data_IF_981708424178
#
_entry.id   IF_981708424178
#
_cell.length_a   1.000
_cell.length_b   1.000
_cell.length_c   1.000
_cell.angle_alpha   90.00
_cell.angle_beta   90.00
_cell.angle_gamma   90.00
#
_symmetry.space_group_name_H-M   'P 1'
#
loop_
_entity.id
_entity.type
_entity.pdbx_description
1 polymer ?
#
# COMPACT_ATOMS: atom_id res chain seq x y z
N UNK A 1 -3.20 6.91 28.77
CA UNK A 1 -3.56 6.27 27.99
C UNK A 1 -3.37 4.75 29.05
N UNK A 2 -2.21 5.08 30.02
CA UNK A 2 -2.46 3.95 31.41
C UNK A 2 -3.25 4.44 32.18
N UNK A 3 -4.08 5.58 32.23
CA UNK A 3 -4.50 6.48 33.11
C UNK A 3 -6.19 6.53 32.47
N UNK A 4 -6.06 5.95 31.45
CA UNK A 4 -7.29 6.39 30.89
C UNK A 4 -8.23 4.66 30.77
N UNK A 5 -7.19 3.44 30.24
CA UNK A 5 -7.66 2.01 30.17
C UNK A 5 -7.38 0.93 30.85
N UNK A 6 -6.39 1.51 32.38
CA UNK A 6 -5.90 0.62 32.80
C UNK A 6 -4.43 0.16 32.41
N UNK A 7 -4.10 -0.44 34.28
CA UNK A 7 -2.62 -1.17 34.00
C UNK A 7 -3.49 -2.49 33.88
N UNK A 8 -2.11 -2.99 33.00
CA UNK A 8 -1.90 -4.69 32.44
C UNK A 8 -3.03 -4.90 31.36
N UNK A 9 -3.13 -4.17 30.37
CA UNK A 9 -4.05 -4.71 29.36
C UNK A 9 -3.08 -5.11 28.12
N UNK A 10 -1.69 -5.10 28.25
CA UNK A 10 -0.78 -4.73 27.41
C UNK A 10 -1.08 -3.76 26.39
N UNK A 11 -1.34 -3.05 25.98
CA UNK A 11 -2.26 -1.95 25.20
C UNK A 11 -1.09 -1.24 24.18
N UNK A 12 0.48 -1.04 24.90
CA UNK A 12 1.24 -0.61 24.44
C UNK A 12 2.63 -1.09 25.07
N UNK A 13 3.52 -1.38 23.62
CA UNK A 13 5.09 -1.77 23.15
C UNK A 13 5.75 -0.97 24.02
N UNK A 14 6.07 -1.12 25.59
CA UNK A 14 7.19 -0.36 26.53
C UNK A 14 8.28 -0.66 25.98
N UNK A 15 9.22 0.28 25.38
CA UNK A 15 10.93 -0.07 25.04
C UNK A 15 11.21 1.20 24.10
N UNK A 16 12.30 1.59 24.00
CA UNK A 16 13.00 2.24 23.24
C UNK A 16 12.83 1.48 21.58
N UNK A 17 12.50 2.65 20.49
CA UNK A 17 12.10 1.81 19.13
C UNK A 17 12.67 2.21 18.52
N UNK A 18 14.23 2.05 18.87
CA UNK A 18 15.34 2.20 18.27
C UNK A 18 15.70 1.17 17.21
N UNK A 19 15.07 -0.23 17.41
CA UNK A 19 15.69 -1.84 16.59
C UNK A 19 14.71 -1.34 15.29
N UNK A 20 13.64 -0.18 15.19
CA UNK A 20 12.53 -0.33 13.92
C UNK A 20 13.34 0.69 12.60
N UNK A 21 14.83 1.61 13.29
CA UNK A 21 14.80 2.32 12.63
C UNK A 21 14.96 1.47 10.76
N UNK A 22 15.41 0.61 10.77
CA UNK A 22 15.97 0.53 9.35
C UNK A 22 14.13 0.18 8.20
N UNK A 23 13.24 -0.06 9.31
CA UNK A 23 12.14 -0.16 8.75
C UNK A 23 11.04 1.59 9.00
N UNK A 24 11.56 2.01 9.61
CA UNK A 24 11.02 3.42 9.42
C UNK A 24 11.91 4.62 8.21
N UNK A 25 13.29 3.85 7.88
CA UNK A 25 13.97 4.13 7.02
C UNK A 25 13.46 3.94 5.46
N UNK A 26 12.81 2.97 5.47
CA UNK A 26 12.26 2.32 4.61
C UNK A 26 10.87 3.09 3.84
N UNK A 27 9.83 3.42 5.57
CA UNK A 27 8.80 4.16 5.00
C UNK A 27 9.00 5.58 4.99
N UNK A 28 9.97 5.35 5.32
CA UNK A 28 10.06 7.12 4.62
C UNK A 28 10.75 7.07 2.96
N UNK A 29 11.48 6.51 2.57
CA UNK A 29 11.56 6.06 1.20
C UNK A 29 10.92 6.00 -0.05
N UNK A 30 9.77 4.65 0.24
CA UNK A 30 8.48 4.76 0.13
C UNK A 30 7.39 5.90 -0.08
N UNK A 31 7.22 6.52 0.90
CA UNK A 31 6.46 8.00 1.10
C UNK A 31 6.85 8.37 0.18
N UNK A 32 8.34 9.54 0.43
CA UNK A 32 8.79 10.23 -0.70
C UNK A 32 9.33 9.76 -2.12
N UNK A 33 9.57 8.33 -2.18
CA UNK A 33 9.54 8.23 -3.44
C UNK A 33 8.19 7.53 -4.65
N UNK A 34 7.32 7.51 -3.68
CA UNK A 34 6.21 7.01 -4.42
C UNK A 34 4.63 8.12 -4.17
N UNK A 35 4.75 8.35 -2.74
CA UNK A 35 3.11 8.50 -2.43
C UNK A 35 3.23 9.97 -1.96
N UNK A 36 4.53 10.69 -1.75
CA UNK A 36 4.45 11.63 -1.97
C UNK A 36 3.84 12.66 -3.49
N UNK A 37 4.00 11.99 -4.67
CA UNK A 37 3.37 12.52 -5.71
C UNK A 37 1.78 12.68 -5.84
N UNK A 38 0.90 11.31 -5.06
CA UNK A 38 -0.42 11.06 -4.91
C UNK A 38 -0.99 12.53 -3.70
N UNK A 39 -0.07 12.12 -2.65
CA UNK A 39 -0.20 12.79 -1.93
C UNK A 39 -0.28 14.72 -2.00
N UNK A 40 0.32 14.90 -2.79
CA UNK A 40 0.16 16.64 -3.07
C UNK A 40 -0.61 16.51 -4.36
N UNK A 41 -0.67 15.60 -5.58
CA UNK A 41 -1.85 15.55 -6.47
C UNK A 41 -3.40 15.57 -5.31
N UNK A 42 -3.44 15.21 -4.51
CA UNK A 42 -4.94 15.24 -3.63
C UNK A 42 -5.44 15.82 -2.80
N UNK A 43 -3.82 16.60 -2.51
CA UNK A 43 -4.43 18.28 -2.03
C UNK A 43 -4.48 19.32 -3.06
N UNK A 44 -3.96 19.15 -4.21
CA UNK A 44 -3.96 19.89 -5.55
C UNK A 44 -5.60 20.05 -6.08
N UNK A 45 -6.39 18.70 -6.12
CA UNK A 45 -7.34 18.44 -6.52
C UNK A 45 -8.14 18.90 -5.49
N UNK A 46 -8.17 18.57 -4.37
CA UNK A 46 -9.13 19.44 -3.10
C UNK A 46 -9.02 21.04 -3.42
N UNK A 47 -7.65 21.60 -3.25
CA UNK A 47 -7.77 22.96 -3.54
C UNK A 47 -8.48 23.32 -4.35
N UNK A 48 -7.96 22.73 -5.48
CA UNK A 48 -9.53 23.21 -6.95
C UNK A 48 -10.68 22.93 -6.90
N UNK A 49 -11.13 22.35 -6.09
CA UNK A 49 -12.38 21.45 -6.14
C UNK A 49 -13.10 20.86 -6.83
N UNK A 50 -11.44 20.08 -7.47
CA UNK A 50 -12.27 18.69 -8.37
C UNK A 50 -12.44 17.66 -7.56
N UNK A 51 -11.73 17.54 -6.10
CA UNK A 51 -12.05 16.23 -5.39
C UNK A 51 -12.91 17.50 -4.53
N UNK A 52 -13.96 16.61 -4.16
CA UNK A 52 -15.26 16.56 -3.18
C UNK A 52 -14.91 15.45 -1.69
N UNK A 53 -14.15 15.91 -0.81
CA UNK A 53 -13.85 14.90 0.32
C UNK A 53 -15.30 14.97 0.85
N UNK A 54 -16.58 15.63 1.05
CA UNK A 54 -17.75 15.47 1.41
C UNK A 54 -18.65 14.09 0.93
N UNK A 55 -18.22 14.33 -0.69
CA UNK A 55 -19.30 13.69 -1.35
C UNK A 55 -18.55 11.85 -1.52
N UNK A 56 -19.50 11.05 -0.92
CA UNK A 56 -19.33 9.70 -1.33
C UNK A 56 -18.49 9.25 -2.31
N UNK A 57 -19.51 9.51 -3.56
CA UNK A 57 -19.22 9.21 -4.99
C UNK A 57 -17.54 9.88 -5.53
N UNK A 58 -17.39 10.60 -5.01
CA UNK A 58 -16.21 11.34 -5.09
C UNK A 58 -14.69 10.44 -4.61
N UNK A 59 -15.03 10.56 -3.46
CA UNK A 59 -14.35 8.91 -2.53
C UNK A 59 -14.34 8.32 -2.85
N UNK A 60 -15.16 7.26 -3.37
CA UNK A 60 -15.19 5.98 -3.95
C UNK A 60 -15.05 6.11 -5.03
N UNK A 61 -14.80 6.66 -6.18
CA UNK A 61 -14.08 7.28 -7.30
C UNK A 61 -12.42 7.52 -7.62
N UNK A 62 -11.96 8.38 -6.19
CA UNK A 62 -10.61 8.91 -6.35
C UNK A 62 -10.03 7.22 -5.74
N UNK A 63 -10.55 6.10 -4.64
CA UNK A 63 -10.17 4.88 -4.55
C UNK A 63 -10.22 4.04 -5.59
N UNK A 64 -11.33 3.85 -6.41
CA UNK A 64 -11.29 3.47 -7.68
C UNK A 64 -10.32 3.57 -8.65
N UNK A 65 -9.98 4.74 -8.58
CA UNK A 65 -8.92 4.98 -9.85
C UNK A 65 -7.59 5.14 -9.35
N UNK A 66 -7.01 5.60 -8.21
CA UNK A 66 -5.79 5.52 -7.71
C UNK A 66 -5.20 4.83 -6.92
N UNK A 67 -6.21 3.53 -6.02
CA UNK A 67 -5.82 2.37 -5.32
C UNK A 67 -4.90 1.51 -6.62
N UNK A 68 -5.35 1.10 -7.75
CA UNK A 68 -4.85 0.41 -8.51
C UNK A 68 -3.13 1.05 -9.29
N UNK A 69 -3.15 2.12 -9.76
CA UNK A 69 -2.07 2.74 -9.68
C UNK A 69 -1.07 2.88 -8.84
N UNK A 70 -1.04 3.54 -7.33
CA UNK A 70 -0.79 3.78 -6.32
C UNK A 70 -0.32 2.22 -6.20
N UNK A 71 -0.79 0.90 -6.48
CA UNK A 71 -0.17 -0.09 -6.08
C UNK A 71 0.81 -1.11 -7.26
N UNK A 72 0.93 -0.23 -8.63
CA UNK A 72 1.34 -0.21 -9.68
C UNK A 72 2.58 0.52 -9.41
N UNK A 73 2.27 1.32 -9.06
CA UNK A 73 3.79 2.14 -8.46
C UNK A 73 4.92 2.15 -7.12
N UNK A 74 4.37 1.09 -6.40
CA UNK A 74 5.04 0.55 -5.43
C UNK A 74 5.35 -0.54 -5.93
N UNK A 75 5.05 -1.31 -7.15
CA UNK A 75 5.53 -2.41 -7.54
C UNK A 75 6.71 -2.45 -8.12
N UNK A 76 6.56 -1.08 -8.84
CA UNK A 76 8.05 -0.19 -9.86
C UNK A 76 8.49 -0.26 -8.95
N UNK A 77 8.49 0.19 -7.56
CA UNK A 77 9.49 1.22 -6.97
C UNK A 77 9.99 -0.29 -6.16
N UNK A 78 9.17 -1.25 -5.54
CA UNK A 78 10.24 -2.30 -5.13
C UNK A 78 10.93 -3.27 -6.10
N UNK A 79 10.54 -3.21 -7.44
CA UNK A 79 11.56 -3.92 -8.19
C UNK A 79 12.67 -3.04 -8.38
N UNK A 80 12.88 -1.97 -8.41
CA UNK A 80 14.00 -0.72 -8.92
C UNK A 80 14.61 -1.15 -7.52
N UNK A 81 13.87 -0.81 -6.39
CA UNK A 81 14.85 -0.61 -5.28
C UNK A 81 15.06 -2.03 -4.64
N UNK A 82 14.74 -3.54 -5.35
CA UNK A 82 15.53 -4.99 -4.79
C UNK A 82 16.30 -5.09 -6.41
N UNK A 83 16.48 -4.50 -6.73
CA UNK A 83 17.47 -4.38 -8.28
C UNK A 83 18.70 -3.17 -8.19
N UNK A 84 18.56 -2.57 -7.26
CA UNK A 84 19.47 -1.09 -7.26
C UNK A 84 20.41 -1.90 -6.53
N UNK A 85 21.84 -1.22 -7.32
CA UNK A 85 23.29 -1.19 -6.91
C UNK A 85 23.72 -1.01 -5.54
N UNK A 86 23.82 -1.40 -4.33
CA UNK A 86 24.48 -0.84 -3.23
C UNK A 86 26.18 -0.46 -3.16
N UNK A 87 26.44 0.95 -3.24
CA UNK A 87 27.58 1.52 -3.54
C UNK A 87 28.79 0.68 -2.24
N UNK A 88 28.36 0.36 -1.24
CA UNK A 88 28.90 -0.29 -0.44
C UNK A 88 29.14 -1.63 -0.12
N UNK A 89 28.08 -2.44 -0.99
CA UNK A 89 28.36 -3.41 -1.07
C UNK A 89 28.51 -4.35 -2.13
N UNK A 90 29.72 -3.77 -2.43
CA UNK A 90 30.66 -4.16 -3.38
C UNK A 90 29.35 -4.02 -5.14
N UNK A 91 28.84 -3.47 -5.21
CA UNK A 91 28.15 -2.77 -6.48
C UNK A 91 26.53 -3.75 -6.52
N UNK A 92 26.47 -4.97 -5.04
CA UNK A 92 25.42 -5.90 -5.43
C UNK A 92 24.18 -5.44 -5.16
N UNK A 93 23.56 -5.84 -5.89
CA UNK A 93 21.65 -5.22 -5.42
C UNK A 93 21.11 -6.12 -4.33
N UNK A 94 20.11 -5.64 -3.50
CA UNK A 94 19.80 -6.76 -2.44
C UNK A 94 19.49 -7.53 -2.71
N UNK A 95 18.49 -8.33 -4.21
CA UNK A 95 18.36 -9.24 -4.52
C UNK A 95 19.66 -10.19 -4.78
N UNK A 96 20.65 -9.76 -5.46
CA UNK A 96 21.92 -10.78 -5.38
C UNK A 96 22.20 -11.03 -3.89
N UNK A 97 22.20 -10.01 -2.93
CA UNK A 97 23.13 -10.15 -1.64
C UNK A 97 21.89 -11.33 -0.85
N UNK A 98 20.60 -11.01 -0.80
CA UNK A 98 19.58 -12.25 -0.91
C UNK A 98 20.15 -13.78 -1.39
N UNK A 99 19.98 -13.90 -2.65
CA UNK A 99 20.53 -15.01 -3.32
C UNK A 99 22.00 -15.32 -2.68
N UNK A 100 22.82 -14.71 -2.76
CA UNK A 100 23.94 -15.21 -2.05
C UNK A 100 24.18 -15.63 -0.60
N UNK A 101 23.32 -14.97 0.76
CA UNK A 101 23.09 -15.09 1.88
C UNK A 101 22.25 -16.80 1.44
N UNK A 102 20.95 -17.10 0.32
CA UNK A 102 20.89 -18.05 0.69
C UNK A 102 21.30 -19.38 -0.04
N UNK A 103 22.64 -19.17 -0.79
CA UNK A 103 23.04 -20.31 -1.77
C UNK A 103 24.38 -20.72 0.01
N UNK A 104 24.92 -19.84 0.59
CA UNK A 104 25.70 -19.80 1.58
C UNK A 104 25.41 -20.62 3.22
N UNK A 105 23.73 -19.94 3.17
CA UNK A 105 23.71 -20.11 4.71
C UNK A 105 23.02 -21.06 4.67
N UNK A 106 23.25 -22.28 6.29
CA UNK A 106 22.21 -23.11 6.96
C UNK A 106 21.18 -22.53 7.28
N UNK A 107 19.99 -23.41 6.91
CA UNK A 107 18.48 -22.88 7.22
C UNK A 107 18.42 -23.69 8.67
N UNK A 108 18.88 -24.33 8.88
CA UNK A 108 18.93 -24.53 10.34
C UNK A 108 19.47 -22.90 11.63
N UNK A 109 20.31 -22.72 11.26
CA UNK A 109 20.83 -21.52 11.61
C UNK A 109 20.59 -20.31 11.21
N UNK A 110 19.82 -19.89 10.14
CA UNK A 110 19.19 -18.59 9.57
C UNK A 110 17.18 -18.54 9.21
N UNK A 111 17.04 -18.12 10.45
CA UNK A 111 15.47 -18.19 10.35
C UNK A 111 14.70 -17.58 9.11
N UNK A 112 15.39 -16.14 8.32
CA UNK A 112 15.21 -16.31 7.49
C UNK A 112 15.40 -16.94 6.28
N UNK A 113 15.86 -17.91 6.57
CA UNK A 113 16.66 -19.16 5.17
C UNK A 113 15.27 -20.49 5.03
N UNK A 114 15.16 -20.38 6.46
CA UNK A 114 14.14 -21.48 7.19
C UNK A 114 12.49 -21.18 6.34
N UNK A 115 12.06 -20.15 6.72
CA UNK A 115 11.02 -19.49 6.06
C UNK A 115 10.87 -19.30 4.84
N UNK A 116 11.26 -19.74 4.12
CA UNK A 116 11.50 -19.40 2.21
C UNK A 116 10.44 -20.26 1.61
N UNK A 117 9.75 -21.55 2.44
CA UNK A 117 9.59 -22.41 1.31
C UNK A 117 8.38 -22.13 2.05
N UNK A 118 7.59 -21.33 2.92
CA UNK A 118 6.55 -21.13 3.39
C UNK A 118 5.66 -19.66 2.80
N UNK A 119 4.55 -20.02 1.67
CA UNK A 119 3.87 -18.78 1.51
C UNK A 119 3.83 -17.99 1.91
N UNK A 120 3.92 -16.47 1.79
CA UNK A 120 3.71 -15.48 2.66
C UNK A 120 2.67 -15.42 3.66
N UNK A 121 1.34 -16.10 3.13
CA UNK A 121 0.25 -15.40 3.25
C UNK A 121 0.31 -16.68 4.92
N UNK A 122 0.89 -17.57 5.12
CA UNK A 122 1.07 -18.54 6.05
C UNK A 122 1.77 -17.85 6.97
N UNK A 123 3.04 -17.07 6.56
CA UNK A 123 3.97 -16.42 7.64
C UNK A 123 3.21 -15.32 7.98
N UNK A 124 2.54 -14.57 7.43
CA UNK A 124 2.13 -13.42 8.08
C UNK A 124 0.88 -14.02 8.85
N UNK A 125 -0.25 -14.73 8.65
CA UNK A 125 -0.96 -15.74 9.82
C UNK A 125 -0.38 -16.34 10.98
N UNK A 126 0.77 -17.02 10.57
CA UNK A 126 1.65 -17.42 11.81
C UNK A 126 2.35 -16.35 12.71
N UNK A 127 2.71 -15.27 12.09
CA UNK A 127 3.28 -14.14 12.74
C UNK A 127 1.92 -13.51 13.73
N UNK A 128 1.17 -12.87 12.67
CA UNK A 128 -0.64 -12.55 13.44
C UNK A 128 -0.95 -13.06 14.90
N UNK A 129 -0.53 -14.53 14.63
CA UNK A 129 -0.90 -15.55 15.38
C UNK A 129 0.10 -15.63 16.99
N UNK A 130 1.18 -15.33 16.64
CA UNK A 130 2.34 -15.20 17.51
C UNK A 130 2.38 -14.51 18.65
N UNK A 131 1.99 -13.10 17.60
CA UNK A 131 2.02 -11.10 18.38
C UNK A 131 0.72 -11.22 18.64
N UNK A 132 -0.43 -12.40 18.91
CA UNK A 132 -1.57 -12.11 19.66
C UNK A 132 -2.63 -11.03 19.05
N UNK A 133 -2.23 -10.94 17.66
CA UNK A 133 -2.92 -9.49 17.13
C UNK A 133 -4.37 -9.85 16.78
N UNK A 134 -5.31 -10.17 17.33
CA UNK A 134 -6.47 -10.25 16.65
C UNK A 134 -6.76 -9.04 15.84
N UNK A 135 -6.69 -9.26 14.88
CA UNK A 135 -7.21 -8.38 13.49
C UNK A 135 -9.01 -8.88 13.52
N UNK A 136 -9.96 -8.77 14.34
CA UNK A 136 -11.52 -8.91 14.26
C UNK A 136 -11.72 -8.05 13.36
N UNK A 137 -10.84 -6.67 13.08
CA UNK A 137 -11.65 -6.09 11.55
C UNK A 137 -10.65 -6.79 10.79
N UNK A 138 -11.70 -7.64 10.33
CA UNK A 138 -11.37 -7.61 8.71
C UNK A 138 -12.37 -6.23 8.07
N UNK A 139 -11.67 -5.14 8.31
CA UNK A 139 -11.27 -4.06 7.66
C UNK A 139 -10.47 -4.20 6.92
N UNK A 140 -10.49 -5.35 5.66
CA UNK A 140 -9.98 -4.85 4.13
C UNK A 140 -10.38 -3.31 4.22
N UNK A 141 -9.00 -2.63 3.55
CA UNK A 141 -10.05 -0.92 3.09
C UNK A 141 -10.94 -1.76 1.79
N UNK A 142 -11.93 -2.19 2.19
CA UNK A 142 -12.74 -1.51 1.12
C UNK A 142 -13.02 -0.25 1.54
N UNK A 143 -13.39 0.22 0.86
CA UNK A 143 -13.81 2.05 0.40
C UNK A 143 -14.32 1.92 1.72
N UNK A 144 -14.55 3.17 2.61
CA UNK A 144 -15.45 2.89 3.97
C UNK A 144 -16.46 3.72 3.78
N UNK A 145 -16.68 4.18 2.53
CA UNK A 145 -18.33 4.14 1.56
C UNK A 145 -18.37 3.10 0.38
N UNK A 146 -19.58 2.40 0.77
CA UNK A 146 -20.37 1.14 0.24
C UNK A 146 -19.99 2.02 -1.44
N UNK A 147 -19.81 0.89 -2.18
CA UNK A 147 -20.08 0.87 -3.79
C UNK A 147 -21.19 2.02 -4.27
N UNK A 148 -21.39 3.16 -4.59
CA UNK A 148 -22.58 3.98 -4.85
C UNK A 148 -22.78 3.28 -6.33
N UNK A 149 -22.85 2.56 -6.93
CA UNK A 149 -22.97 1.94 -8.19
C UNK A 149 -23.48 0.62 -8.17
N UNK A 150 -24.30 0.79 -9.07
CA UNK A 150 -25.35 -0.84 -9.65
C UNK A 150 -23.99 -1.55 -9.79
N UNK A 151 -23.89 -3.37 -10.35
CA UNK A 151 -23.03 -4.12 -10.63
C UNK A 151 -23.15 -3.86 -11.98
N UNK A 152 -23.82 -3.82 -12.84
CA UNK A 152 -24.05 -3.53 -14.24
C UNK A 152 -23.11 -1.55 -14.74
N UNK A 153 -23.62 -1.18 -14.04
CA UNK A 153 -22.80 0.09 -13.90
C UNK A 153 -21.15 -0.03 -13.96
N UNK A 154 -20.46 -0.86 -12.78
CA UNK A 154 -18.77 -0.91 -12.52
C UNK A 154 -19.07 -2.08 -13.77
N UNK A 155 -19.63 -2.85 -13.92
CA UNK A 155 -19.26 -3.68 -15.07
C UNK A 155 -18.72 -2.88 -16.30
N UNK A 156 -19.39 -1.94 -16.26
CA UNK A 156 -19.68 -1.06 -17.51
C UNK A 156 -17.80 0.26 -17.09
N UNK A 157 -17.78 0.53 -16.18
CA UNK A 157 -16.96 0.66 -16.58
C UNK A 157 -15.35 0.31 -16.36
N UNK A 158 -15.57 -0.91 -15.55
CA UNK A 158 -14.30 -1.92 -15.51
C UNK A 158 -14.03 -2.18 -17.16
N UNK A 159 -14.84 -2.33 -17.97
CA UNK A 159 -14.97 -2.19 -19.67
C UNK A 159 -14.30 -1.21 -20.35
N UNK A 160 -14.40 -0.38 -19.99
CA UNK A 160 -14.59 0.80 -20.80
C UNK A 160 -13.13 1.65 -20.74
N UNK A 161 -12.77 1.60 -19.26
CA UNK A 161 -11.75 2.86 -18.72
C UNK A 161 -10.41 1.56 -18.23
N UNK A 162 -9.22 1.37 -18.84
CA UNK A 162 -8.00 1.30 -18.05
C UNK A 162 -7.47 2.10 -17.14
N UNK A 163 -7.64 1.96 -16.06
CA UNK A 163 -7.04 2.54 -15.24
C UNK A 163 -5.50 2.85 -14.56
N UNK A 164 -4.76 1.91 -15.27
CA UNK A 164 -3.02 1.42 -15.36
C UNK A 164 -2.76 2.19 -16.37
N UNK A 165 -3.45 2.77 -17.24
CA UNK A 165 -3.21 3.11 -18.35
C UNK A 165 -2.09 4.48 -17.88
N UNK A 166 -1.48 5.28 -19.42
CA UNK A 166 -0.31 6.24 -18.73
C UNK A 166 -1.02 7.53 -18.72
N UNK A 167 -0.47 8.10 -17.63
CA UNK A 167 -0.93 9.57 -17.58
C UNK A 167 -0.24 10.53 -17.47
N UNK A 168 -0.31 11.47 -18.27
CA UNK A 168 1.14 12.67 -18.03
C UNK A 168 0.64 13.53 -16.18
N UNK A 169 -0.78 13.33 -16.29
CA UNK A 169 -1.55 14.51 -14.61
C UNK A 169 -1.52 13.11 -13.52
N UNK A 170 -0.97 12.60 -13.88
CA UNK A 170 -0.48 11.37 -12.56
C UNK A 170 -1.22 10.65 -12.17
N UNK A 171 -2.78 10.29 -13.43
CA UNK A 171 -4.02 9.75 -13.13
C UNK A 171 -5.28 10.71 -13.02
N UNK A 172 -5.27 11.97 -12.62
CA UNK A 172 -6.05 12.63 -12.39
C UNK A 172 -7.23 12.92 -13.83
N UNK A 173 -6.53 13.01 -15.18
CA UNK A 173 -7.17 12.67 -16.13
C UNK A 173 -8.28 11.64 -16.18
N UNK A 174 -7.72 10.62 -15.87
CA UNK A 174 -8.71 9.36 -15.75
C UNK A 174 -9.74 9.43 -14.64
N UNK A 175 -9.43 10.10 -13.13
CA UNK A 175 -10.35 10.18 -12.40
C UNK A 175 -11.64 11.43 -13.16
N UNK A 176 -11.07 12.60 -13.73
CA UNK A 176 -11.93 13.12 -14.49
C UNK A 176 -13.22 12.54 -15.35
N UNK A 177 -12.63 11.92 -15.63
CA UNK A 177 -13.35 10.74 -17.27
C UNK A 177 -14.23 10.14 -16.48
N UNK A 178 -13.91 9.18 -15.32
CA UNK A 178 -14.36 8.33 -14.65
C UNK A 178 -15.85 9.05 -13.73
N UNK A 179 -15.74 10.16 -13.13
CA UNK A 179 -16.20 11.14 -12.86
C UNK A 179 -17.42 11.89 -13.93
N UNK A 180 -17.13 12.07 -14.75
CA UNK A 180 -17.78 12.36 -16.17
C UNK A 180 -18.62 11.09 -16.29
N UNK A 181 -18.43 10.16 -16.38
CA UNK A 181 -19.26 8.90 -16.87
C UNK A 181 -20.15 8.51 -15.93
N UNK A 182 -19.75 8.65 -14.44
CA UNK A 182 -20.91 8.49 -13.72
C UNK A 182 -21.70 9.62 -13.66
N UNK A 183 -21.34 10.21 -13.45
CA UNK A 183 -22.70 11.73 -13.82
C UNK A 183 -23.30 11.67 -15.06
N UNK A 184 -23.23 10.76 -16.03
CA UNK A 184 -24.08 11.10 -17.61
C UNK A 184 -24.64 9.42 -16.78
N UNK A 185 -24.58 8.78 -16.27
CA UNK A 185 -25.70 7.78 -15.69
C UNK A 185 -26.68 7.65 -14.90
N UNK A 186 -26.46 9.49 -14.23
CA UNK A 186 -27.58 9.60 -12.85
C UNK A 186 -28.50 10.73 -13.67
N UNK A 187 -28.19 10.98 -14.78
CA UNK A 187 -29.43 11.70 -15.47
C UNK A 187 -30.33 10.92 -16.75
#
# INVERSE_FOLDING_TARGET
>A
MIAVNGEERGSFITGPSVHNQRIERQWRDVFCKVLDTYYKLFCLMEEHKLLNITNNVHRWILHYVFLPRIDLALREWTETHNNHKVRTEHNQSPNMMWFQSLLLSDPEKHTGVRNIEQPPQERIQQTMQNLNIDFQDEQYLHPRDPCPFSVESLANLHQSIDLKRHSLSHGMDIYGEVLQLVSNQTN
#
